data_IF_905630090021
#
_entry.id   IF_905630090021
#
_cell.length_a   1.000
_cell.length_b   1.000
_cell.length_c   1.000
_cell.angle_alpha   90.00
_cell.angle_beta   90.00
_cell.angle_gamma   90.00
#
_symmetry.space_group_name_H-M   'P 1'
#
loop_
_entity.id
_entity.type
_entity.pdbx_description
1 polymer ?
#
# COMPACT_ATOMS: atom_id res chain seq x y z
N UNK A 1 1.75 6.32 11.30
CA UNK A 1 1.03 6.38 9.81
C UNK A 1 1.54 6.89 9.11
N UNK A 2 2.14 8.24 9.24
CA UNK A 2 2.89 8.74 7.68
C UNK A 2 3.99 8.51 7.70
N UNK A 3 5.02 7.67 8.14
CA UNK A 3 6.01 6.78 7.94
C UNK A 3 5.17 5.47 6.66
N UNK A 4 4.66 5.35 6.74
CA UNK A 4 4.31 4.15 5.58
C UNK A 4 3.42 5.02 4.44
N UNK A 5 3.37 5.99 4.40
CA UNK A 5 2.95 6.92 3.11
C UNK A 5 3.67 7.65 2.49
N UNK A 6 4.89 8.26 3.54
CA UNK A 6 6.25 8.28 2.95
C UNK A 6 6.72 7.44 1.86
N UNK A 7 6.67 6.06 2.53
CA UNK A 7 7.88 5.00 2.11
C UNK A 7 7.09 4.87 0.84
N UNK A 8 5.56 4.27 0.86
CA UNK A 8 5.26 3.96 -0.27
C UNK A 8 5.06 5.06 -1.34
N UNK A 9 5.53 6.57 -1.05
CA UNK A 9 5.59 7.14 -2.54
C UNK A 9 7.34 7.00 -3.00
N UNK A 10 8.27 6.97 -2.05
CA UNK A 10 8.95 6.74 -2.33
C UNK A 10 9.79 5.53 -3.13
N UNK A 11 9.40 4.40 -2.71
CA UNK A 11 9.59 3.30 -2.70
C UNK A 11 9.01 2.89 -4.43
N UNK A 12 9.85 2.59 -5.37
CA UNK A 12 9.67 2.34 -6.09
C UNK A 12 9.06 0.62 -6.58
N UNK A 13 8.93 0.02 -5.77
CA UNK A 13 8.81 -1.26 -5.50
C UNK A 13 7.58 -1.53 -5.37
N UNK A 14 6.41 -1.92 -5.87
CA UNK A 14 5.37 -2.17 -5.69
C UNK A 14 5.01 -3.18 -4.69
N UNK A 15 5.77 -4.49 -4.70
CA UNK A 15 5.94 -5.62 -3.89
C UNK A 15 6.14 -4.78 -2.26
N UNK A 16 7.38 -4.00 -2.00
CA UNK A 16 7.76 -3.65 -1.08
C UNK A 16 6.80 -2.89 -0.54
N UNK A 17 5.69 -1.93 -1.18
CA UNK A 17 4.98 -0.75 -0.71
C UNK A 17 3.57 -2.00 0.11
N UNK A 18 3.38 -3.07 -0.95
CA UNK A 18 2.22 -3.97 -0.45
C UNK A 18 2.86 -4.54 0.96
N UNK A 19 4.29 -4.90 1.34
CA UNK A 19 5.17 -5.35 2.49
C UNK A 19 5.23 -6.76 2.31
N UNK A 20 4.89 -6.71 0.87
CA UNK A 20 5.70 -8.51 0.09
C UNK A 20 6.72 -8.77 -0.64
N UNK A 21 7.19 -9.70 -0.36
CA UNK A 21 8.36 -10.03 -1.41
C UNK A 21 8.02 -9.92 -2.89
N UNK A 22 9.41 -9.89 -3.58
CA UNK A 22 8.80 -10.55 -5.14
C UNK A 22 8.61 -11.99 -5.63
N UNK A 23 9.17 -12.51 -4.77
CA UNK A 23 8.39 -14.42 -4.81
C UNK A 23 7.47 -14.65 -4.14
N UNK A 24 6.82 -13.87 -3.69
CA UNK A 24 4.93 -13.90 -3.82
C UNK A 24 3.91 -14.30 -4.60
N UNK A 25 3.47 -14.96 -4.45
CA UNK A 25 2.24 -15.14 -5.36
C UNK A 25 0.96 -14.54 -5.08
N UNK A 26 0.08 -14.22 -6.36
CA UNK A 26 -0.85 -13.63 -6.70
C UNK A 26 -2.09 -13.55 -5.39
N UNK A 27 -2.08 -14.52 -4.63
CA UNK A 27 -2.72 -14.69 -3.39
C UNK A 27 -2.59 -13.95 -2.01
N UNK A 28 -1.40 -13.73 -2.16
CA UNK A 28 -0.22 -12.67 -0.62
C UNK A 28 -0.63 -11.30 -1.37
N UNK A 29 -0.58 -11.06 -2.80
CA UNK A 29 -0.43 -9.73 -3.26
C UNK A 29 -2.21 -9.21 -3.64
N UNK A 30 -3.01 -10.33 -3.49
CA UNK A 30 -4.41 -9.83 -3.26
C UNK A 30 -4.83 -9.85 -1.26
N UNK A 31 -4.17 -10.46 -0.29
CA UNK A 31 -4.08 -10.10 1.05
C UNK A 31 -3.68 -9.30 1.37
N UNK A 32 -2.86 -8.84 0.66
CA UNK A 32 -2.12 -7.64 0.84
C UNK A 32 -2.34 -6.30 0.78
N UNK A 33 -2.70 -6.25 -0.63
CA UNK A 33 -3.92 -5.60 -1.26
C UNK A 33 -4.81 -4.90 -0.21
N UNK A 34 -5.65 -6.02 0.29
CA UNK A 34 -6.79 -5.57 1.26
C UNK A 34 -6.36 -5.04 2.58
N UNK A 35 -5.53 -5.69 2.97
CA UNK A 35 -5.05 -5.50 4.19
C UNK A 35 -4.53 -3.89 4.46
N UNK A 36 -3.56 -3.30 3.38
CA UNK A 36 -3.16 -1.95 3.30
C UNK A 36 -4.13 -0.65 2.61
N UNK A 37 -5.08 -1.19 1.83
CA UNK A 37 -6.41 -0.79 1.78
C UNK A 37 -7.23 -0.11 2.52
N UNK A 38 -7.39 -0.94 3.54
CA UNK A 38 -8.42 -1.13 4.90
C UNK A 38 -7.27 -0.33 5.91
N UNK A 39 -5.84 -0.35 5.57
CA UNK A 39 -5.06 0.55 6.11
C UNK A 39 -4.91 1.90 6.04
N UNK A 40 -4.96 2.59 5.01
CA UNK A 40 -4.96 3.70 3.98
C UNK A 40 -6.07 4.20 3.75
N UNK A 41 -7.26 3.47 4.06
CA UNK A 41 -8.14 3.97 3.78
C UNK A 41 -8.70 5.37 4.61
N UNK A 42 -9.48 6.36 3.64
CA UNK A 42 -9.32 7.69 4.46
C UNK A 42 -10.64 7.91 5.78
N UNK A 43 -11.22 7.28 5.49
CA UNK A 43 -12.51 7.15 7.00
C UNK A 43 -11.89 6.77 7.96
N UNK A 44 -10.20 5.65 7.66
CA UNK A 44 -9.67 5.63 9.08
C UNK A 44 -8.44 6.21 9.43
N UNK A 45 -8.01 6.89 8.49
CA UNK A 45 -7.07 7.60 7.90
C UNK A 45 -6.95 9.02 7.47
N UNK A 46 -7.19 9.70 8.58
CA UNK A 46 -6.87 11.53 7.93
C UNK A 46 -5.78 11.72 7.87
N UNK A 47 -4.52 11.16 7.43
CA UNK A 47 -3.39 11.64 7.28
C UNK A 47 -3.51 11.85 5.87
N UNK A 48 -2.90 13.17 5.38
CA UNK A 48 -2.20 14.10 4.50
C UNK A 48 -1.51 12.68 3.76
N UNK A 49 -1.90 12.30 2.40
CA UNK A 49 -1.31 11.61 1.49
C UNK A 49 -1.96 9.97 1.46
N UNK A 50 -2.52 9.71 2.31
CA UNK A 50 -3.19 8.34 2.18
C UNK A 50 -4.00 8.01 1.11
N UNK A 51 -4.64 9.23 0.35
CA UNK A 51 -5.02 8.90 -1.25
C UNK A 51 -4.47 8.96 -2.44
N UNK A 52 -2.93 9.16 -1.80
CA UNK A 52 -1.96 9.25 -3.14
C UNK A 52 -1.35 7.40 -2.55
N UNK A 53 -1.15 7.23 -1.33
CA UNK A 53 -0.98 5.74 -1.26
C UNK A 53 -1.93 4.82 -1.81
N UNK A 54 -3.21 5.22 -1.25
CA UNK A 54 -4.41 4.11 -2.05
C UNK A 54 -4.00 3.84 -3.39
N UNK A 55 -3.70 5.01 -4.45
CA UNK A 55 -3.49 4.85 -5.47
C UNK A 55 -1.91 4.45 -6.11
N UNK A 56 -1.22 4.24 -5.32
CA UNK A 56 0.12 3.56 -5.44
C UNK A 56 -0.57 1.96 -5.36
N UNK A 57 -0.98 1.69 -4.22
CA UNK A 57 -1.18 0.43 -4.04
C UNK A 57 -2.30 -0.17 -4.82
N UNK A 58 -3.14 0.56 -5.62
CA UNK A 58 -3.99 0.16 -6.68
C UNK A 58 -3.92 0.23 -7.75
N UNK A 59 -2.29 0.49 -7.78
CA UNK A 59 -1.78 0.54 -9.15
C UNK A 59 -0.56 -0.50 -9.13
N UNK A 60 -0.09 -1.10 -8.11
CA UNK A 60 0.83 -2.35 -7.64
C UNK A 60 -0.32 -3.63 -8.03
N UNK A 61 -1.14 -3.57 -7.92
CA UNK A 61 -2.08 -4.68 -8.20
C UNK A 61 -2.73 -4.83 -9.47
#
# INVERSE_FOLDING_TARGET
HAALIRQVTRSKDYYEILGLEKTCSVEEVKKAYWKLSLKVHPDKNKAPGADEAIKIVSKAF
#
